data_IF_129448511386
#
_entry.id   IF_129448511386
#
_cell.length_a   1.000
_cell.length_b   1.000
_cell.length_c   1.000
_cell.angle_alpha   90.00
_cell.angle_beta   90.00
_cell.angle_gamma   90.00
#
_symmetry.space_group_name_H-M   'P 1'
#
loop_
_entity.id
_entity.type
_entity.pdbx_description
1 polymer ?
#
# COMPACT_ATOMS: atom_id res chain seq x y z
N UNK A 1 2.91 11.62 20.51
CA UNK A 1 2.18 10.66 20.47
C UNK A 1 3.20 9.61 19.67
N UNK A 2 3.91 8.33 20.16
CA UNK A 2 4.84 7.42 19.21
C UNK A 2 3.55 6.12 19.28
N UNK A 3 2.93 6.23 17.99
CA UNK A 3 2.46 5.35 18.12
C UNK A 3 3.07 3.98 17.96
N UNK A 4 2.27 2.35 18.29
CA UNK A 4 3.35 1.25 17.64
C UNK A 4 3.48 1.00 16.79
N UNK A 5 4.61 1.08 16.37
CA UNK A 5 5.26 0.19 15.13
C UNK A 5 4.56 -0.70 14.23
N UNK A 6 4.34 -0.38 13.11
CA UNK A 6 3.99 -1.47 12.13
C UNK A 6 4.84 -2.33 12.08
N UNK A 7 4.57 -3.90 11.80
CA UNK A 7 5.48 -4.87 11.17
C UNK A 7 5.84 -4.17 9.91
N UNK A 8 6.93 -5.19 9.42
CA UNK A 8 7.54 -5.06 8.18
C UNK A 8 6.27 -5.31 6.86
N UNK A 9 6.61 -4.99 6.08
CA UNK A 9 5.50 -5.78 4.80
C UNK A 9 6.20 -6.03 3.96
N UNK A 10 6.35 -7.56 4.00
CA UNK A 10 6.83 -8.47 2.68
C UNK A 10 6.39 -9.50 2.03
N UNK A 11 5.52 -8.79 0.84
CA UNK A 11 4.79 -9.37 0.46
C UNK A 11 5.59 -10.15 -0.43
N UNK A 12 5.15 -11.38 -0.65
CA UNK A 12 5.50 -12.27 -2.04
C UNK A 12 5.46 -11.89 -3.48
N UNK A 13 6.04 -12.73 -4.26
CA UNK A 13 5.88 -12.41 -5.51
C UNK A 13 4.49 -12.69 -6.10
N UNK A 14 3.82 -13.76 -5.64
CA UNK A 14 2.40 -13.67 -5.67
C UNK A 14 1.48 -12.56 -5.30
N UNK A 15 1.53 -12.25 -4.12
CA UNK A 15 1.12 -11.37 -3.59
C UNK A 15 1.20 -9.94 -3.88
N UNK A 16 2.69 -9.59 -4.46
CA UNK A 16 2.72 -8.45 -5.24
C UNK A 16 2.30 -8.19 -6.33
N UNK A 17 2.42 -9.03 -7.51
CA UNK A 17 1.45 -9.27 -8.63
C UNK A 17 0.20 -9.15 -8.34
N UNK A 18 -0.44 -9.90 -7.45
CA UNK A 18 -1.76 -9.36 -7.24
C UNK A 18 -2.54 -8.51 -6.65
N UNK A 19 -1.34 -7.44 -5.69
CA UNK A 19 -1.55 -5.92 -5.76
C UNK A 19 -1.59 -5.48 -6.55
N UNK A 20 -0.51 -5.43 -7.10
CA UNK A 20 -0.43 -4.60 -8.41
C UNK A 20 -1.47 -4.51 -9.72
N UNK A 21 -1.91 -5.69 -10.00
CA UNK A 21 -2.82 -6.07 -11.02
C UNK A 21 -4.06 -5.89 -10.84
N UNK A 22 -4.76 -5.51 -9.11
CA UNK A 22 -5.53 -4.58 -8.46
C UNK A 22 -5.71 -3.20 -8.95
N UNK A 23 -4.29 -2.61 -9.04
CA UNK A 23 -3.98 -1.00 -9.18
C UNK A 23 -4.58 -1.25 -11.34
N UNK A 24 -4.03 -1.94 -11.68
CA UNK A 24 -4.31 -1.69 -13.45
C UNK A 24 -5.29 -2.21 -13.95
N UNK A 25 -6.18 -2.73 -12.98
CA UNK A 25 -7.80 -3.06 -13.11
C UNK A 25 -8.53 -1.90 -13.18
N UNK A 26 -8.84 -1.55 -14.09
CA UNK A 26 -10.11 -0.37 -14.02
C UNK A 26 -11.51 -0.79 -13.57
N UNK A 27 -11.29 -1.46 -13.45
CA UNK A 27 -12.78 -2.27 -12.39
C UNK A 27 -12.57 -1.98 -10.91
N UNK A 28 -11.55 -2.11 -10.32
CA UNK A 28 -11.28 -1.69 -8.74
C UNK A 28 -12.10 -0.47 -8.26
N UNK A 29 -13.04 -0.84 -7.10
CA UNK A 29 -13.34 0.02 -6.15
C UNK A 29 -11.10 0.92 -6.00
N UNK A 30 -12.04 2.39 -5.84
CA UNK A 30 -11.18 3.34 -5.93
C UNK A 30 -10.24 3.27 -4.47
N UNK A 31 -11.26 2.44 -2.88
CA UNK A 31 -10.85 2.62 -2.09
C UNK A 31 -9.43 1.06 -2.12
N UNK A 32 -10.08 0.13 -2.49
CA UNK A 32 -8.67 -0.77 -3.10
C UNK A 32 -8.34 -0.52 -3.62
N UNK A 33 -7.90 0.39 -4.70
CA UNK A 33 -6.47 0.37 -5.14
C UNK A 33 -5.62 1.54 -4.45
N UNK A 34 -6.31 1.90 -3.96
CA UNK A 34 -5.40 3.43 -2.96
C UNK A 34 -4.78 2.19 -1.78
N UNK A 35 -5.38 1.02 -1.07
CA UNK A 35 -5.17 0.31 -0.21
C UNK A 35 -4.32 -0.33 -1.24
N UNK A 36 -4.25 -1.18 -2.04
CA UNK A 36 -2.88 -2.18 -3.01
C UNK A 36 -1.62 -1.13 -2.93
N UNK A 37 -2.04 0.32 -3.21
CA UNK A 37 -0.60 1.32 -3.51
C UNK A 37 -0.12 1.62 -2.13
N UNK A 38 -1.09 1.90 -1.15
CA UNK A 38 -0.32 1.86 0.12
C UNK A 38 0.80 0.62 0.67
N UNK A 39 0.23 -0.81 0.63
CA UNK A 39 0.45 -1.57 1.18
C UNK A 39 2.37 -1.95 0.49
N UNK A 40 2.62 -1.78 -1.14
CA UNK A 40 2.65 -1.87 -2.02
C UNK A 40 3.94 -0.77 -1.58
N UNK A 41 3.60 0.57 -1.44
CA UNK A 41 4.95 1.48 -0.81
C UNK A 41 5.22 1.12 0.41
N UNK A 42 4.13 1.18 1.38
CA UNK A 42 5.19 0.04 2.67
C UNK A 42 5.82 -0.66 2.61
N UNK A 43 6.09 -2.20 1.27
CA UNK A 43 6.85 -3.29 1.34
C UNK A 43 8.18 -2.40 0.42
N UNK A 44 8.23 -1.01 0.05
CA UNK A 44 8.97 -0.49 -0.26
C UNK A 44 10.11 0.49 0.75
N UNK A 45 9.41 0.46 2.08
CA UNK A 45 10.43 0.61 3.17
C UNK A 45 9.94 1.96 3.51
N UNK A 46 8.52 2.99 3.01
CA UNK A 46 8.26 3.79 3.00
C UNK A 46 7.23 3.74 4.71
N UNK A 47 7.42 5.00 5.32
CA UNK A 47 6.58 4.86 6.81
C UNK A 47 5.46 5.30 6.38
N UNK A 48 4.18 4.92 7.16
CA UNK A 48 2.54 5.22 7.39
C UNK A 48 2.69 6.47 6.84
N UNK A 49 3.13 8.12 7.52
CA UNK A 49 3.06 9.35 7.08
C UNK A 49 3.47 9.55 6.29
N UNK A 50 4.26 9.47 5.17
CA UNK A 50 4.77 9.36 3.64
C UNK A 50 3.85 9.00 2.67
N UNK A 51 4.11 7.46 3.23
CA UNK A 51 2.73 6.75 2.06
C UNK A 51 1.45 7.75 2.02
N UNK A 52 0.87 7.83 3.07
CA UNK A 52 -0.37 8.82 3.30
C UNK A 52 -0.41 10.23 2.43
N UNK A 53 1.07 10.78 2.41
CA UNK A 53 1.24 12.15 2.27
C UNK A 53 1.13 12.01 0.25
N UNK A 54 1.79 10.87 -0.45
CA UNK A 54 1.90 10.39 -1.65
C UNK A 54 0.36 9.51 -2.12
N UNK A 55 -0.15 9.51 -1.12
CA UNK A 55 -1.64 9.14 -1.59
C UNK A 55 -2.53 9.96 -1.65
N UNK A 56 -2.85 11.76 -1.07
CA UNK A 56 -3.41 12.08 -0.99
C UNK A 56 -4.65 12.04 0.05
N UNK A 57 -4.11 10.97 1.56
CA UNK A 57 -4.79 10.41 2.21
C UNK A 57 -4.84 10.70 3.79
N UNK A 58 -5.39 11.14 4.54
CA UNK A 58 -5.26 11.39 5.97
C UNK A 58 -5.58 10.67 7.23
#
# INVERSE_FOLDING_TARGET
MAGRLADEVVPSSKERGFLEARIRGHKAARSLSDRCRMILLCAEGLQSKEVAARLGVH
#
